data_IF_614476139780
#
_entry.id   IF_614476139780
#
_cell.length_a   1.000
_cell.length_b   1.000
_cell.length_c   1.000
_cell.angle_alpha   90.00
_cell.angle_beta   90.00
_cell.angle_gamma   90.00
#
_symmetry.space_group_name_H-M   'P 1'
#
loop_
_entity.id
_entity.type
_entity.pdbx_description
1 polymer ?
#
# COMPACT_ATOMS: atom_id res chain seq x y z
N UNK A 1 42.36 0.71 -60.23
CA UNK A 1 42.43 -0.44 -59.59
C UNK A 1 41.16 -0.06 -58.17
N UNK A 2 40.72 -1.29 -57.61
CA UNK A 2 40.57 -1.45 -55.98
C UNK A 2 39.90 -0.15 -55.31
N UNK A 3 38.85 -0.15 -54.05
CA UNK A 3 37.98 -1.28 -53.86
C UNK A 3 36.68 -0.55 -52.79
N UNK A 4 35.73 -1.18 -53.51
CA UNK A 4 34.83 -1.46 -52.87
C UNK A 4 34.51 -1.11 -51.02
N UNK A 5 33.05 -0.36 -50.91
CA UNK A 5 32.43 -0.73 -49.74
C UNK A 5 33.19 -1.02 -48.09
N UNK A 6 32.30 0.49 -48.06
CA UNK A 6 31.55 0.26 -46.43
C UNK A 6 30.38 1.31 -45.99
N UNK A 7 29.57 0.64 -46.49
CA UNK A 7 28.14 1.21 -45.83
C UNK A 7 27.89 -0.12 -44.55
N UNK A 8 26.83 0.32 -43.54
CA UNK A 8 26.55 -0.61 -43.00
C UNK A 8 26.61 -1.59 -42.01
N UNK A 9 27.97 -0.55 -40.96
CA UNK A 9 28.20 -1.00 -39.66
C UNK A 9 27.61 0.06 -38.39
N UNK A 10 26.96 0.09 -37.54
CA UNK A 10 26.41 -0.85 -36.94
C UNK A 10 24.53 -0.30 -36.74
N UNK A 11 23.91 -0.68 -36.54
CA UNK A 11 22.37 -0.11 -36.25
C UNK A 11 21.72 -1.53 -35.08
N UNK A 12 22.52 -1.04 -33.78
CA UNK A 12 21.57 -1.98 -32.53
C UNK A 12 21.17 -1.21 -31.79
N UNK A 13 19.80 -1.32 -31.68
CA UNK A 13 19.11 -1.28 -30.56
C UNK A 13 19.59 -2.01 -29.70
N UNK A 14 20.38 -1.46 -28.87
CA UNK A 14 20.54 -2.07 -27.25
C UNK A 14 19.44 -2.51 -26.56
N UNK A 15 18.31 -3.30 -26.84
CA UNK A 15 17.28 -3.90 -26.45
C UNK A 15 17.65 -4.50 -24.49
N UNK A 16 17.95 -3.42 -23.77
CA UNK A 16 18.40 -3.65 -22.03
C UNK A 16 16.91 -3.69 -21.88
N UNK A 17 16.61 -5.10 -21.76
CA UNK A 17 15.24 -5.46 -20.94
C UNK A 17 15.78 -6.11 -19.63
N UNK A 18 15.87 -4.97 -19.02
CA UNK A 18 15.85 -5.09 -17.68
C UNK A 18 14.51 -5.86 -16.86
N UNK A 19 15.40 -7.12 -16.39
CA UNK A 19 13.83 -8.29 -16.17
C UNK A 19 13.65 -7.93 -14.98
N UNK A 20 14.12 -7.25 -14.07
CA UNK A 20 14.35 -6.52 -12.67
C UNK A 20 12.70 -5.17 -12.70
N UNK A 21 12.91 -4.57 -13.65
CA UNK A 21 12.11 -3.05 -13.77
C UNK A 21 10.62 -3.60 -14.55
N UNK A 22 10.50 -5.04 -15.24
CA UNK A 22 9.85 -5.19 -16.05
C UNK A 22 8.88 -6.22 -14.51
N UNK A 23 9.79 -6.84 -13.75
CA UNK A 23 9.07 -8.20 -12.61
C UNK A 23 8.40 -6.66 -11.82
N UNK A 24 9.01 -4.94 -11.44
CA UNK A 24 8.35 -4.33 -10.28
C UNK A 24 7.05 -3.90 -11.25
N UNK A 25 7.31 -3.43 -11.97
CA UNK A 25 5.80 -2.99 -12.49
C UNK A 25 4.60 -3.72 -12.44
N UNK A 26 5.43 -5.01 -13.13
CA UNK A 26 4.30 -6.31 -13.24
C UNK A 26 3.20 -6.32 -11.35
N UNK A 27 4.19 -6.52 -10.57
CA UNK A 27 3.81 -6.47 -8.80
C UNK A 27 3.06 -5.18 -8.55
N UNK A 28 3.01 -3.72 -9.18
CA UNK A 28 2.61 -3.02 -8.93
C UNK A 28 1.43 -2.93 -9.53
N UNK A 29 0.89 -3.19 -10.67
CA UNK A 29 -0.48 -3.17 -11.10
C UNK A 29 -0.70 -4.55 -11.11
N UNK A 30 -0.06 -5.32 -9.99
CA UNK A 30 -1.25 -5.99 -9.76
C UNK A 30 -2.34 -6.18 -8.74
N UNK A 31 -3.52 -6.87 -8.71
CA UNK A 31 -4.65 -6.58 -7.79
C UNK A 31 -4.18 -6.83 -5.97
N UNK A 32 -4.83 -6.41 -4.91
CA UNK A 32 -4.70 -7.21 -3.80
C UNK A 32 -5.31 -8.51 -3.86
N UNK A 33 -4.68 -9.02 -2.48
CA UNK A 33 -5.07 -10.42 -2.74
C UNK A 33 -5.82 -10.27 -1.37
N UNK A 34 -7.03 -11.22 -1.54
CA UNK A 34 -7.46 -11.56 -0.05
C UNK A 34 -7.22 -11.97 1.02
N UNK A 35 -6.01 -12.83 1.03
CA UNK A 35 -4.38 -13.29 1.62
C UNK A 35 -3.82 -12.08 2.38
N UNK A 36 -4.50 -11.69 3.62
CA UNK A 36 -3.56 -10.80 4.08
C UNK A 36 -2.17 -11.15 4.18
N UNK A 37 -1.64 -12.12 4.29
CA UNK A 37 0.13 -12.27 4.94
C UNK A 37 0.62 -12.05 3.47
N UNK A 38 0.04 -12.57 2.33
CA UNK A 38 0.96 -12.77 1.31
C UNK A 38 0.47 -10.71 0.54
N UNK A 39 -0.61 -10.52 0.70
CA UNK A 39 -0.66 -9.10 0.80
C UNK A 39 0.47 -8.54 1.27
N UNK A 40 0.46 -8.38 2.54
CA UNK A 40 1.61 -7.46 3.52
C UNK A 40 2.71 -7.65 3.34
N UNK A 41 3.43 -9.05 3.07
CA UNK A 41 4.59 -8.94 2.27
C UNK A 41 5.24 -8.93 1.46
N UNK A 42 4.19 -8.44 -0.03
CA UNK A 42 4.05 -8.00 -1.10
C UNK A 42 4.83 -6.39 -1.00
N UNK A 43 3.98 -6.36 0.31
CA UNK A 43 4.22 -4.74 0.61
C UNK A 43 5.95 -3.99 1.18
N UNK A 44 5.97 -5.32 2.17
CA UNK A 44 7.16 -5.62 3.15
C UNK A 44 8.33 -5.21 1.80
N UNK A 45 8.53 -6.05 0.85
CA UNK A 45 9.32 -6.14 -0.40
C UNK A 45 9.30 -5.18 -1.05
N UNK A 46 8.27 -4.39 -1.42
CA UNK A 46 8.48 -2.84 -1.90
C UNK A 46 9.33 -1.97 -1.22
N UNK A 47 8.90 -2.12 -0.02
CA UNK A 47 9.30 -0.94 0.88
C UNK A 47 10.52 -1.20 1.46
N UNK A 48 11.21 -2.37 1.12
CA UNK A 48 12.48 -3.18 1.98
C UNK A 48 12.27 -2.53 3.30
N UNK A 49 11.09 -3.61 3.65
CA UNK A 49 10.80 -3.42 5.52
C UNK A 49 11.95 -4.36 6.12
N UNK A 50 11.76 -3.49 7.66
CA UNK A 50 13.11 -3.32 8.60
C UNK A 50 14.64 -2.98 7.50
N UNK A 51 14.67 -2.62 6.46
CA UNK A 51 15.76 -1.46 6.12
C UNK A 51 15.29 -0.52 6.49
N UNK A 52 14.08 0.18 5.36
CA UNK A 52 13.42 1.33 5.93
C UNK A 52 12.52 1.78 7.08
N UNK A 53 13.22 1.96 8.25
CA UNK A 53 12.61 2.20 9.78
C UNK A 53 11.17 3.02 9.34
N UNK A 54 11.26 4.10 9.02
CA UNK A 54 10.04 4.86 8.72
C UNK A 54 9.04 4.37 8.13
N UNK A 55 9.06 3.15 7.46
CA UNK A 55 7.41 2.23 7.03
C UNK A 55 7.23 1.27 8.28
N UNK A 56 6.35 1.84 8.93
CA UNK A 56 5.52 0.92 10.18
C UNK A 56 4.35 0.02 9.43
N UNK A 57 4.28 -1.22 9.76
CA UNK A 57 3.04 -2.25 10.05
C UNK A 57 3.03 -2.35 10.86
N UNK A 58 1.82 -2.26 11.50
CA UNK A 58 1.05 -3.01 12.94
C UNK A 58 -0.23 -3.66 12.78
N UNK A 59 -0.10 -5.11 12.99
CA UNK A 59 -1.01 -6.10 12.74
C UNK A 59 -2.04 -6.25 13.92
N UNK A 60 -3.49 -6.10 13.47
CA UNK A 60 -4.66 -6.03 14.63
C UNK A 60 -5.51 -7.23 14.74
N UNK A 61 -6.17 -7.20 15.55
CA UNK A 61 -7.41 -8.67 15.47
C UNK A 61 -8.74 -7.54 15.89
N UNK A 62 -9.27 -7.51 14.71
CA UNK A 62 -11.13 -6.91 15.10
C UNK A 62 -11.85 -7.59 15.64
N UNK A 63 -12.33 -7.51 17.15
CA UNK A 63 -12.51 -8.75 17.88
C UNK A 63 -13.83 -8.77 17.29
N UNK A 64 -14.77 -7.61 17.32
CA UNK A 64 -16.13 -7.53 16.99
C UNK A 64 -17.05 -8.66 15.63
N UNK A 65 -15.60 -8.37 14.64
CA UNK A 65 -15.61 -9.17 13.57
C UNK A 65 -15.28 -10.22 13.41
N UNK A 66 -14.36 -10.45 14.04
CA UNK A 66 -13.66 -11.73 14.42
C UNK A 66 -11.98 -11.61 12.56
N UNK A 67 -11.91 -10.54 12.66
CA UNK A 67 -11.03 -10.38 11.26
C UNK A 67 -10.05 -9.93 11.97
N UNK A 68 -8.58 -11.04 11.37
CA UNK A 68 -7.03 -10.36 10.90
C UNK A 68 -7.09 -8.75 10.41
N UNK A 69 -5.86 -8.25 10.76
CA UNK A 69 -6.14 -6.99 9.98
C UNK A 69 -4.95 -6.34 10.30
N UNK A 70 -3.93 -5.43 8.77
CA UNK A 70 -2.69 -4.62 9.22
C UNK A 70 -3.07 -3.59 8.86
N UNK A 71 -2.03 -2.66 9.23
CA UNK A 71 -2.41 -1.18 8.96
C UNK A 71 -1.08 -0.21 8.80
N UNK A 72 -0.57 -0.50 7.58
CA UNK A 72 0.46 0.66 7.12
C UNK A 72 0.44 1.84 6.63
N UNK A 73 1.63 2.57 6.91
CA UNK A 73 1.68 3.91 6.98
C UNK A 73 3.39 4.50 7.35
N UNK A 74 3.93 5.54 6.72
CA UNK A 74 5.13 6.11 7.03
C UNK A 74 5.15 6.46 8.03
N UNK A 75 5.80 7.01 9.12
CA UNK A 75 5.89 7.63 10.44
C UNK A 75 6.47 8.98 9.96
N UNK A 76 7.46 9.25 9.19
CA UNK A 76 8.21 10.71 9.23
C UNK A 76 7.17 11.39 8.50
N UNK A 77 6.17 11.07 7.74
CA UNK A 77 4.88 11.98 7.01
C UNK A 77 3.74 11.86 7.50
N UNK A 78 3.13 10.77 8.35
CA UNK A 78 2.11 10.62 9.15
C UNK A 78 1.48 10.91 10.42
N UNK A 79 0.46 11.29 11.14
CA UNK A 79 -0.29 12.10 11.88
C UNK A 79 -0.31 10.84 13.05
N UNK A 80 0.66 10.20 13.48
CA UNK A 80 0.58 8.43 13.95
C UNK A 80 -0.69 8.36 15.01
N UNK A 81 -0.51 9.60 16.07
CA UNK A 81 -1.44 10.07 17.03
C UNK A 81 -3.38 10.14 16.59
N UNK A 82 -3.34 10.66 15.25
CA UNK A 82 -4.34 10.20 14.78
C UNK A 82 -4.95 8.92 14.24
N UNK A 83 -3.71 8.49 13.72
CA UNK A 83 -3.94 6.96 13.42
C UNK A 83 -4.29 6.08 14.68
N UNK A 84 -4.20 6.25 15.78
CA UNK A 84 -4.65 5.71 17.01
C UNK A 84 -5.64 5.80 17.21
N UNK A 85 -6.30 7.18 17.59
CA UNK A 85 -7.82 7.93 18.08
C UNK A 85 -8.78 7.31 16.74
N UNK A 86 -8.52 7.28 15.32
CA UNK A 86 -9.48 7.58 14.65
C UNK A 86 -9.67 6.16 13.99
N UNK A 87 -8.72 5.12 13.90
CA UNK A 87 -8.60 3.46 12.94
C UNK A 87 -8.28 2.80 14.42
N UNK A 88 -7.21 2.98 15.21
CA UNK A 88 -6.98 1.56 15.79
C UNK A 88 -8.29 1.71 16.85
N UNK A 89 -8.12 2.30 18.00
CA UNK A 89 -8.91 2.03 19.01
C UNK A 89 -10.81 1.75 18.95
N UNK A 90 -11.33 2.22 17.86
CA UNK A 90 -12.44 2.23 17.20
C UNK A 90 -12.55 0.86 16.73
N UNK A 91 -11.40 -0.40 15.84
CA UNK A 91 -11.55 -1.33 15.50
C UNK A 91 -11.17 -2.24 16.51
N UNK A 92 -10.07 -2.09 17.33
CA UNK A 92 -9.57 -2.71 18.91
C UNK A 92 -11.35 -2.75 19.99
N UNK A 93 -11.72 -1.52 19.59
CA UNK A 93 -12.80 -1.58 20.86
C UNK A 93 -14.04 -1.99 20.37
N UNK A 94 -14.47 -2.52 18.94
CA UNK A 94 -15.49 -2.94 18.21
C UNK A 94 -15.72 -4.85 18.74
N UNK A 95 -16.92 -4.36 19.15
CA UNK A 95 -17.71 -5.74 19.95
C UNK A 95 -18.99 -6.27 18.79
N UNK A 96 -19.35 -5.33 17.79
CA UNK A 96 -20.15 -6.08 17.38
C UNK A 96 -19.92 -6.54 15.99
N UNK A 97 -20.82 -7.85 15.63
CA UNK A 97 -20.13 -8.49 14.27
C UNK A 97 -20.85 -7.92 13.19
N UNK A 98 -21.89 -6.72 13.05
CA UNK A 98 -22.69 -6.64 11.81
C UNK A 98 -22.44 -5.11 11.39
N UNK A 99 -21.36 -4.07 12.02
CA UNK A 99 -21.08 -3.20 11.45
C UNK A 99 -20.17 -3.14 10.34
N UNK A 100 -20.13 -2.03 9.59
CA UNK A 100 -18.92 -2.58 8.04
C UNK A 100 -17.55 -1.33 9.07
N UNK A 101 -17.05 -1.87 8.29
CA UNK A 101 -15.33 -1.23 8.46
C UNK A 101 -15.53 0.22 8.41
N UNK A 102 -16.19 0.78 7.54
CA UNK A 102 -16.30 2.28 7.28
C UNK A 102 -16.98 2.79 8.82
N UNK A 103 -18.35 2.18 8.96
CA UNK A 103 -19.09 2.70 10.62
C UNK A 103 -18.39 2.99 11.73
N UNK A 104 -17.26 1.84 12.03
CA UNK A 104 -16.31 1.22 12.87
C UNK A 104 -15.22 2.41 13.07
N UNK A 105 -14.60 3.46 11.65
CA UNK A 105 -13.70 4.02 11.70
C UNK A 105 -14.54 5.59 11.82
N UNK A 106 -14.45 5.89 12.29
CA UNK A 106 -15.03 7.70 12.57
C UNK A 106 -14.49 8.17 11.46
N UNK A 107 -14.14 8.68 10.78
CA UNK A 107 -13.71 9.31 9.33
C UNK A 107 -14.85 9.20 7.70
N UNK A 108 -14.80 10.49 7.46
CA UNK A 108 -15.47 10.55 6.52
C UNK A 108 -14.95 10.86 4.77
N UNK A 109 -13.91 10.53 5.17
CA UNK A 109 -12.60 10.30 3.68
C UNK A 109 -12.19 9.42 3.55
N UNK A 110 -12.83 7.90 4.21
CA UNK A 110 -11.84 6.63 3.53
C UNK A 110 -12.17 6.30 1.99
N UNK A 111 -11.42 5.75 1.59
CA UNK A 111 -11.13 5.43 -0.22
C UNK A 111 -11.47 3.84 -0.01
N UNK A 112 -11.74 2.89 -0.89
CA UNK A 112 -11.41 1.85 -0.98
C UNK A 112 -9.90 1.49 -2.88
N UNK A 113 -9.30 0.71 -2.57
CA UNK A 113 -8.26 0.63 -3.45
C UNK A 113 -7.85 -0.76 -3.76
N UNK A 114 -7.70 -1.57 -5.49
CA UNK A 114 -7.79 -2.41 -5.18
C UNK A 114 -6.71 -2.88 -6.30
N UNK A 115 -6.07 -1.61 -6.34
CA UNK A 115 -4.41 -2.48 -7.29
C UNK A 115 -3.29 -2.18 -6.11
N UNK A 116 -2.42 -2.93 -6.05
CA UNK A 116 -1.21 -2.15 -5.18
C UNK A 116 -0.31 -0.78 -5.57
N UNK A 117 -0.35 -0.33 -6.93
CA UNK A 117 0.26 0.52 -7.03
C UNK A 117 -0.81 2.07 -6.70
N UNK A 118 -1.98 1.58 -6.49
CA UNK A 118 -2.94 2.79 -6.16
C UNK A 118 -2.86 2.61 -4.44
N UNK A 119 -2.24 1.84 -4.14
CA UNK A 119 -2.26 1.79 -2.56
C UNK A 119 -0.94 2.32 -2.06
N UNK A 120 0.07 2.24 -2.92
CA UNK A 120 1.73 3.22 -2.63
C UNK A 120 1.68 4.49 -2.68
N UNK A 121 0.41 4.71 -4.05
CA UNK A 121 0.52 6.12 -3.88
C UNK A 121 -0.25 6.90 -3.63
N UNK A 122 -1.12 6.36 -2.19
CA UNK A 122 -1.32 7.39 -1.20
C UNK A 122 -0.68 7.27 0.25
N UNK A 123 -0.31 5.90 0.39
CA UNK A 123 0.89 5.62 1.36
C UNK A 123 2.13 7.05 1.69
N UNK A 124 2.63 6.90 0.13
CA UNK A 124 3.75 7.59 -0.22
C UNK A 124 3.45 9.59 -0.14
N UNK A 125 2.19 9.53 0.10
CA UNK A 125 1.13 10.63 0.74
C UNK A 125 1.08 10.98 1.94
N UNK A 126 1.67 10.38 2.97
CA UNK A 126 1.00 10.40 4.16
C UNK A 126 -0.38 10.04 4.49
N UNK A 127 -1.01 9.13 3.46
CA UNK A 127 -2.50 8.21 3.98
C UNK A 127 -1.75 7.18 4.39
N UNK A 128 -2.98 6.33 5.37
CA UNK A 128 -2.68 5.23 6.27
C UNK A 128 -3.80 3.62 4.93
N UNK A 129 -2.86 2.88 5.10
CA UNK A 129 -3.49 1.59 4.86
C UNK A 129 -4.11 0.84 5.75
N UNK A 130 -5.24 0.54 5.69
CA UNK A 130 -6.01 -0.63 6.21
C UNK A 130 -6.11 -1.74 5.44
N UNK A 131 -5.76 -3.13 5.56
CA UNK A 131 -5.68 -4.22 4.99
C UNK A 131 -6.65 -5.40 5.80
N UNK A 132 -7.62 -6.00 5.58
CA UNK A 132 -8.27 -6.83 6.36
C UNK A 132 -8.65 -8.16 5.42
N UNK A 133 -8.38 -9.04 6.61
CA UNK A 133 -8.18 -10.24 6.18
C UNK A 133 -9.45 -10.89 5.48
N UNK A 134 -9.59 -11.80 3.87
CA UNK A 134 -10.46 -12.32 3.20
C UNK A 134 -11.10 -10.98 2.32
N UNK A 135 -10.59 -9.98 2.33
CA UNK A 135 -10.63 -8.40 1.42
C UNK A 135 -9.97 -8.30 0.23
N UNK A 136 -10.29 -8.16 -0.94
CA UNK A 136 -9.71 -7.66 -2.27
C UNK A 136 -9.39 -6.20 -2.51
N UNK A 137 -9.86 -5.46 -1.01
CA UNK A 137 -9.59 -3.87 -1.33
C UNK A 137 -9.21 -3.27 -0.21
N UNK A 138 -8.28 -1.77 -0.31
CA UNK A 138 -8.18 -1.78 0.66
C UNK A 138 -8.11 -0.28 1.24
N UNK A 139 -8.89 -0.07 2.50
CA UNK A 139 -8.91 1.13 2.94
C UNK A 139 -7.90 1.91 3.38
N UNK A 140 -7.76 2.77 2.26
CA UNK A 140 -7.59 3.98 2.52
C UNK A 140 -7.79 5.60 3.51
N UNK A 141 -6.81 5.67 4.06
CA UNK A 141 -7.46 7.14 5.05
C UNK A 141 -6.48 7.83 5.31
N UNK A 142 -7.09 9.60 4.94
CA UNK A 142 -6.23 10.83 5.28
C UNK A 142 -5.77 10.88 6.39
N UNK A 143 -4.33 10.93 6.77
CA UNK A 143 -3.82 11.16 8.32
C UNK A 143 -2.95 12.24 8.23
N UNK A 144 -2.56 12.79 7.44
CA UNK A 144 -2.02 13.91 6.54
C UNK A 144 -2.45 15.36 6.91
N UNK A 145 -3.67 15.90 6.72
CA UNK A 145 -5.09 16.61 7.44
C UNK A 145 -6.24 16.43 7.54
N UNK A 146 -6.45 16.47 8.54
CA UNK A 146 -7.31 17.24 9.87
C UNK A 146 -6.70 18.05 10.48
N UNK A 147 -5.97 19.32 10.11
CA UNK A 147 -6.36 20.17 10.87
C UNK A 147 -7.60 21.22 10.62
N UNK A 148 -8.82 20.47 11.65
CA UNK A 148 -10.01 21.79 11.31
C UNK A 148 -9.44 23.58 11.08
N UNK A 149 -10.49 23.99 10.30
CA UNK A 149 -10.92 25.13 10.18
C UNK A 149 -11.50 25.73 10.92
N UNK A 150 -10.19 26.25 12.16
CA UNK A 150 -10.96 27.23 13.30
C UNK A 150 -11.17 28.38 12.64
#
# INVERSE_FOLDING_TARGET
MLRSRFQKVIKDNTSIKEQSSQKDISIKESPILPDLNKTIETFKSIYSYTINQDVIIRHIHISGLNKQAAILFIDTITKTQHIEDVIIKPLLSNKDANRQIIDIISNNSIKTKKVIKDVLVEINKGNVALFIHGESEVYVLNAAQFEGRN
#
